data_IF_527918775543
#
_entry.id   IF_527918775543
#
_cell.length_a   1.000
_cell.length_b   1.000
_cell.length_c   1.000
_cell.angle_alpha   90.00
_cell.angle_beta   90.00
_cell.angle_gamma   90.00
#
_symmetry.space_group_name_H-M   'P 1'
#
loop_
_entity.id
_entity.type
_entity.pdbx_description
1 polymer ?
#
# COMPACT_ATOMS: atom_id res chain seq x y z
N UNK A 1 -43.28 -21.90 -15.90
CA UNK A 1 -41.88 -21.11 -16.05
C UNK A 1 -40.16 -21.82 -15.73
N UNK A 2 -39.12 -21.68 -16.19
CA UNK A 2 -38.74 -20.50 -17.12
C UNK A 2 -37.70 -19.50 -16.23
N UNK A 3 -36.75 -19.41 -16.23
CA UNK A 3 -35.16 -20.38 -16.46
C UNK A 3 -34.49 -20.05 -15.42
N UNK A 4 -33.31 -20.97 -15.44
CA UNK A 4 -32.47 -22.25 -15.88
C UNK A 4 -31.23 -22.39 -15.58
N UNK A 5 -30.29 -22.99 -15.80
CA UNK A 5 -29.27 -23.31 -15.39
C UNK A 5 -28.11 -24.03 -16.77
N UNK A 6 -27.02 -23.07 -16.82
CA UNK A 6 -26.45 -23.48 -18.21
C UNK A 6 -24.94 -22.96 -18.18
N UNK A 7 -23.95 -23.92 -18.23
CA UNK A 7 -22.40 -23.99 -18.61
C UNK A 7 -21.76 -25.07 -18.89
N UNK A 8 -22.30 -26.05 -19.51
CA UNK A 8 -21.45 -27.21 -20.14
C UNK A 8 -19.93 -26.42 -20.59
N UNK A 9 -18.92 -26.81 -21.26
CA UNK A 9 -18.16 -28.23 -21.13
C UNK A 9 -18.12 -28.67 -22.53
N UNK A 10 -16.90 -28.05 -23.21
CA UNK A 10 -15.96 -28.10 -24.06
C UNK A 10 -14.73 -28.91 -23.76
N UNK A 11 -13.98 -29.67 -23.45
CA UNK A 11 -13.49 -30.69 -23.47
C UNK A 11 -13.62 -31.54 -24.72
N UNK A 12 -12.59 -32.12 -25.34
CA UNK A 12 -12.84 -33.21 -26.28
C UNK A 12 -13.27 -32.94 -27.67
N UNK A 13 -12.72 -33.13 -28.74
CA UNK A 13 -12.57 -34.23 -30.01
C UNK A 13 -11.61 -34.00 -30.53
N UNK A 14 -11.02 -35.68 -30.97
CA UNK A 14 -10.02 -36.19 -31.27
C UNK A 14 -9.35 -35.61 -32.42
N UNK A 15 -8.42 -36.26 -32.71
CA UNK A 15 -7.20 -36.52 -33.88
C UNK A 15 -7.33 -37.71 -34.91
N UNK A 16 -6.58 -37.85 -35.81
CA UNK A 16 -6.69 -38.41 -37.11
C UNK A 16 -6.78 -38.02 -38.11
N UNK A 17 -6.66 -38.37 -39.76
CA UNK A 17 -5.39 -38.60 -40.13
C UNK A 17 -5.12 -37.82 -41.60
N UNK A 18 -4.16 -37.85 -42.16
CA UNK A 18 -3.08 -38.19 -42.42
C UNK A 18 -2.76 -38.09 -44.16
N UNK A 19 -1.13 -38.06 -44.06
CA UNK A 19 -0.92 -37.70 -45.77
C UNK A 19 0.73 -37.52 -45.68
N UNK A 20 1.63 -37.94 -46.24
CA UNK A 20 2.89 -37.67 -46.32
C UNK A 20 3.18 -36.99 -48.04
N UNK A 21 4.52 -35.60 -47.77
CA UNK A 21 4.61 -35.57 -49.39
C UNK A 21 6.13 -34.72 -48.89
N UNK A 22 7.16 -34.82 -48.96
CA UNK A 22 8.43 -34.57 -48.46
C UNK A 22 9.50 -33.16 -49.69
N UNK A 23 9.54 -32.31 -48.98
CA UNK A 23 10.53 -31.11 -49.21
C UNK A 23 11.00 -30.39 -50.70
N UNK A 24 11.59 -29.31 -51.32
CA UNK A 24 12.67 -29.21 -49.94
C UNK A 24 12.38 -27.75 -49.41
N UNK A 25 13.21 -26.96 -49.14
CA UNK A 25 14.22 -25.60 -48.62
C UNK A 25 13.54 -24.11 -48.83
N UNK A 26 14.03 -23.80 -47.87
CA UNK A 26 14.73 -22.39 -48.24
C UNK A 26 13.27 -21.30 -48.03
N UNK A 27 12.67 -21.04 -46.47
CA UNK A 27 11.85 -19.97 -46.28
C UNK A 27 12.84 -19.51 -45.13
N UNK A 28 13.46 -18.19 -45.69
CA UNK A 28 14.67 -17.61 -44.58
C UNK A 28 13.25 -17.20 -43.26
N UNK A 29 13.92 -17.47 -41.98
CA UNK A 29 13.46 -16.98 -40.53
C UNK A 29 14.36 -15.75 -40.19
N UNK A 30 13.02 -15.10 -41.08
CA UNK A 30 13.47 -13.15 -40.60
C UNK A 30 13.53 -13.14 -38.94
N UNK A 31 14.55 -12.98 -38.60
CA UNK A 31 14.44 -12.33 -37.34
C UNK A 31 14.10 -11.46 -37.08
N UNK A 32 12.98 -10.87 -37.24
CA UNK A 32 11.96 -9.01 -37.14
C UNK A 32 12.08 -9.70 -35.47
N UNK A 33 13.42 -9.26 -35.48
CA UNK A 33 13.92 -8.32 -33.76
C UNK A 33 12.88 -7.68 -33.47
N UNK A 34 11.56 -7.66 -32.60
CA UNK A 34 11.01 -6.57 -32.00
C UNK A 34 11.87 -6.20 -31.24
N UNK A 35 12.62 -4.94 -31.42
CA UNK A 35 12.94 -3.53 -30.67
C UNK A 35 11.37 -3.27 -30.27
N UNK A 36 11.12 -2.77 -29.07
CA UNK A 36 9.60 -2.40 -28.59
C UNK A 36 10.34 -1.26 -28.75
N UNK A 37 9.64 -0.70 -29.70
CA UNK A 37 9.74 0.61 -30.26
C UNK A 37 8.85 1.94 -29.45
N UNK A 38 9.03 2.68 -28.69
CA UNK A 38 8.47 3.61 -27.59
C UNK A 38 7.44 4.32 -28.00
N UNK A 39 6.32 3.50 -27.91
CA UNK A 39 5.00 3.52 -28.36
C UNK A 39 4.88 4.85 -27.03
N UNK A 40 5.19 5.12 -26.22
CA UNK A 40 5.15 6.45 -25.41
C UNK A 40 5.45 7.62 -26.42
N UNK A 41 6.35 7.78 -27.11
CA UNK A 41 6.80 9.23 -27.69
C UNK A 41 5.44 9.67 -28.50
N UNK A 42 4.68 9.46 -28.92
CA UNK A 42 3.55 9.82 -29.46
C UNK A 42 2.37 10.36 -29.08
N UNK A 43 2.33 10.64 -28.10
CA UNK A 43 1.13 11.39 -27.12
C UNK A 43 1.74 11.95 -25.97
N UNK A 44 3.00 12.83 -26.29
CA UNK A 44 3.70 13.86 -24.90
C UNK A 44 2.88 14.54 -24.02
N UNK A 45 1.20 15.16 -24.42
CA UNK A 45 0.60 15.83 -23.54
C UNK A 45 -0.24 14.92 -22.67
N UNK A 46 -0.63 13.76 -23.15
CA UNK A 46 -0.90 13.07 -22.05
C UNK A 46 -0.68 13.16 -20.85
N UNK A 47 -1.10 13.09 -19.33
CA UNK A 47 -0.83 13.44 -18.14
C UNK A 47 -0.38 12.11 -18.11
N UNK A 48 0.24 11.56 -17.02
CA UNK A 48 1.09 10.92 -16.44
C UNK A 48 -0.67 9.46 -15.63
N UNK A 49 -1.93 10.09 -15.20
CA UNK A 49 -2.72 9.44 -14.82
C UNK A 49 -3.40 8.92 -16.00
N UNK A 50 -3.09 9.37 -17.44
CA UNK A 50 -4.04 8.64 -18.30
C UNK A 50 -3.04 7.43 -18.80
N UNK A 51 -1.81 7.16 -18.38
CA UNK A 51 -1.02 6.35 -19.15
C UNK A 51 -1.06 4.83 -18.01
N UNK A 52 -0.49 3.90 -18.71
CA UNK A 52 -0.38 2.68 -18.24
C UNK A 52 0.32 2.63 -17.15
N UNK A 53 0.35 2.29 -15.64
CA UNK A 53 1.58 2.69 -14.90
C UNK A 53 1.50 0.87 -14.18
N UNK A 54 2.67 0.75 -13.78
CA UNK A 54 3.32 -0.79 -13.58
C UNK A 54 3.29 -0.49 -12.07
N UNK A 55 1.69 -0.33 -11.38
CA UNK A 55 2.05 -0.28 -10.01
C UNK A 55 0.70 -1.05 -9.69
N UNK A 56 0.61 -1.02 -8.36
CA UNK A 56 -0.73 -1.54 -7.47
C UNK A 56 -1.12 -0.90 -6.50
N UNK A 57 -2.52 0.83 -6.59
CA UNK A 57 -2.75 1.32 -5.81
C UNK A 57 -3.22 0.23 -4.89
N UNK A 58 -2.90 0.78 -3.35
CA UNK A 58 -3.70 -0.43 -2.22
C UNK A 58 -3.79 0.35 -1.20
N UNK A 59 -4.84 0.01 -0.19
CA UNK A 59 -4.79 0.66 1.23
C UNK A 59 -4.90 -0.48 2.58
N UNK A 60 -3.94 0.03 3.64
CA UNK A 60 -4.56 -0.73 4.69
C UNK A 60 -4.89 0.24 5.84
N UNK A 61 -6.04 -0.27 6.38
CA UNK A 61 -7.11 0.51 7.21
C UNK A 61 -7.44 -0.70 8.68
N UNK A 62 -7.44 0.28 9.64
CA UNK A 62 -8.58 0.02 10.98
C UNK A 62 -9.82 -0.59 10.48
N UNK A 63 -10.62 -0.99 9.45
CA UNK A 63 -11.83 -1.16 8.78
C UNK A 63 -12.21 -2.17 9.57
N UNK A 64 -13.62 -2.54 9.90
CA UNK A 64 -14.31 -3.74 10.25
C UNK A 64 -14.40 -4.76 9.28
N UNK A 65 -13.91 -5.53 9.40
CA UNK A 65 -13.74 -6.79 8.81
C UNK A 65 -14.94 -7.44 8.26
N UNK A 66 -15.68 -7.83 9.41
CA UNK A 66 -17.29 -8.39 9.53
C UNK A 66 -17.99 -7.12 8.85
N UNK A 67 -18.25 -6.05 8.40
CA UNK A 67 -18.63 -5.08 7.23
C UNK A 67 -19.86 -4.39 8.26
N UNK A 68 -19.25 -4.28 9.78
CA UNK A 68 -19.72 -3.31 10.92
C UNK A 68 -19.32 -2.26 10.51
N UNK A 69 -19.34 -1.37 12.01
CA UNK A 69 -18.68 -0.08 11.57
C UNK A 69 -17.84 0.19 12.88
N UNK A 70 -17.29 -0.50 13.13
CA UNK A 70 -16.47 -0.64 14.09
C UNK A 70 -14.68 -0.49 13.49
N UNK A 71 -14.60 0.88 13.23
CA UNK A 71 -13.38 0.79 12.63
C UNK A 71 -12.25 1.07 12.81
N UNK A 72 -12.09 1.16 13.90
CA UNK A 72 -11.13 1.31 14.77
C UNK A 72 -10.13 0.25 15.39
N UNK A 73 -9.44 0.24 16.05
CA UNK A 73 -8.61 -0.27 16.72
C UNK A 73 -8.68 -0.24 18.45
N UNK A 74 -8.56 -0.72 19.56
CA UNK A 74 -8.42 -0.82 20.68
C UNK A 74 -7.14 -0.50 21.07
N UNK A 75 -6.53 0.30 21.59
CA UNK A 75 -5.11 -0.06 22.31
C UNK A 75 -4.42 -0.15 23.91
N UNK A 76 -4.94 -1.06 24.84
CA UNK A 76 -4.47 -1.17 25.95
C UNK A 76 -3.31 -0.21 26.14
N UNK A 77 -3.12 0.15 27.29
CA UNK A 77 -2.05 0.66 28.26
C UNK A 77 -0.98 -0.37 28.03
N UNK A 78 0.45 0.01 28.03
CA UNK A 78 1.52 -1.17 27.39
C UNK A 78 1.33 -2.02 26.32
N UNK A 79 0.03 -2.17 25.12
CA UNK A 79 -0.42 -2.36 24.07
C UNK A 79 0.36 -2.45 22.96
N UNK A 80 0.39 -3.31 22.27
CA UNK A 80 1.46 -2.75 21.10
C UNK A 80 0.21 -3.04 19.23
N UNK A 81 0.26 -2.09 18.72
CA UNK A 81 -0.70 -2.77 17.98
C UNK A 81 -0.04 -2.66 16.49
N UNK A 82 0.38 -3.23 15.14
CA UNK A 82 0.59 -3.14 14.09
C UNK A 82 -0.12 -2.97 13.34
N UNK A 83 -0.43 -1.58 12.32
CA UNK A 83 -1.13 -0.70 11.96
C UNK A 83 -0.57 -0.63 10.63
N UNK A 84 0.32 -1.13 9.80
CA UNK A 84 0.84 -1.32 8.24
C UNK A 84 1.60 -2.73 8.87
N UNK A 85 1.60 -3.97 7.69
CA UNK A 85 2.23 -4.82 7.00
C UNK A 85 2.45 -4.97 5.54
N UNK A 86 3.27 -4.75 5.33
CA UNK A 86 3.46 -5.45 3.58
C UNK A 86 4.78 -6.31 3.24
N UNK A 87 4.76 -6.73 2.08
CA UNK A 87 5.90 -7.07 1.73
C UNK A 87 5.79 -7.99 0.55
N UNK A 88 7.38 -7.79 -0.32
CA UNK A 88 7.53 -7.51 -1.88
C UNK A 88 7.74 -5.83 -1.46
N UNK A 89 8.73 -5.21 -2.76
CA UNK A 89 8.80 -3.69 -2.76
C UNK A 89 7.63 -3.04 -3.48
N UNK A 90 7.65 -1.73 -2.86
CA UNK A 90 6.56 -1.14 -2.59
C UNK A 90 6.98 0.77 -2.45
N UNK A 91 5.84 1.10 -2.17
CA UNK A 91 6.17 3.00 -0.84
C UNK A 91 4.63 3.10 -0.67
N UNK A 92 4.93 3.35 0.77
CA UNK A 92 3.63 3.91 1.34
C UNK A 92 4.02 5.70 1.07
N UNK A 93 2.70 6.00 0.18
CA UNK A 93 2.28 7.51 -0.02
C UNK A 93 1.53 8.44 0.70
N UNK A 94 0.77 7.71 1.69
CA UNK A 94 -0.39 8.41 2.66
C UNK A 94 -0.50 7.78 3.75
N UNK A 95 -0.24 8.68 5.26
CA UNK A 95 -0.51 7.73 6.18
C UNK A 95 -1.43 9.05 7.10
N UNK A 96 -3.07 8.79 7.20
CA UNK A 96 -3.73 8.98 7.52
C UNK A 96 -4.35 8.32 9.61
N UNK A 97 -3.96 9.44 10.36
CA UNK A 97 -4.83 8.60 11.83
C UNK A 97 -5.11 9.97 12.56
N UNK A 98 -6.40 9.33 12.95
CA UNK A 98 -7.26 9.81 14.13
C UNK A 98 -8.01 8.87 14.97
N UNK A 99 -7.34 10.05 16.32
CA UNK A 99 -6.97 8.95 18.07
C UNK A 99 -8.47 9.75 19.10
N UNK A 100 -8.93 8.52 19.56
CA UNK A 100 -9.42 8.85 20.52
C UNK A 100 -9.10 8.31 22.00
N UNK A 101 -8.37 8.77 22.85
CA UNK A 101 -7.84 8.27 23.89
C UNK A 101 -8.20 9.13 25.13
N UNK A 102 -8.39 8.07 26.64
CA UNK A 102 -8.55 8.74 27.82
C UNK A 102 -7.62 9.81 28.21
N UNK A 103 -6.18 9.32 28.08
CA UNK A 103 -5.14 9.66 28.44
C UNK A 103 -4.92 11.28 28.25
N UNK A 104 -4.92 12.49 28.50
CA UNK A 104 -4.52 13.50 27.98
C UNK A 104 -3.24 14.10 27.27
N UNK A 105 -2.07 13.03 27.26
CA UNK A 105 -0.63 13.10 26.79
C UNK A 105 -0.67 11.87 25.83
N UNK A 106 -1.90 11.40 25.58
CA UNK A 106 -2.12 10.46 24.43
C UNK A 106 -0.58 10.99 23.13
N UNK A 107 -0.58 11.65 22.75
CA UNK A 107 0.14 12.00 21.73
C UNK A 107 1.85 11.86 21.91
N UNK A 108 1.97 12.14 23.43
CA UNK A 108 3.16 11.74 24.09
C UNK A 108 3.66 9.99 24.26
N UNK A 109 2.56 9.42 24.80
CA UNK A 109 2.09 8.30 25.17
C UNK A 109 2.60 7.42 23.97
N UNK A 110 1.74 7.75 23.20
CA UNK A 110 1.68 6.51 22.13
C UNK A 110 3.53 6.96 20.83
N UNK A 111 4.06 5.80 20.95
CA UNK A 111 5.47 5.59 20.48
C UNK A 111 4.59 5.16 18.94
N UNK A 112 5.13 6.04 18.04
CA UNK A 112 4.99 5.03 16.30
C UNK A 112 6.26 4.55 16.26
N UNK A 113 6.63 3.53 15.51
CA UNK A 113 7.85 2.61 14.73
C UNK A 113 7.54 2.00 13.54
N UNK A 114 8.54 2.43 12.98
CA UNK A 114 8.66 2.07 11.34
C UNK A 114 9.80 0.93 11.01
N UNK A 115 9.78 -0.25 10.38
CA UNK A 115 10.83 -1.08 10.47
C UNK A 115 10.62 -0.84 8.59
N UNK A 116 11.61 -0.99 8.28
CA UNK A 116 11.98 -1.38 6.63
C UNK A 116 12.95 -2.65 6.54
N UNK A 117 12.29 -3.47 5.20
CA UNK A 117 13.54 -4.34 4.75
C UNK A 117 14.03 -5.48 5.79
N UNK A 118 13.12 -5.56 6.93
CA UNK A 118 13.42 -6.95 7.75
C UNK A 118 14.50 -6.48 8.93
N UNK A 119 14.73 -4.88 9.26
CA UNK A 119 15.43 -4.36 9.54
C UNK A 119 14.99 -4.23 11.24
N UNK A 120 15.57 -4.84 12.23
CA UNK A 120 15.15 -5.66 13.63
C UNK A 120 14.91 -3.77 14.26
N UNK A 121 16.17 -3.12 14.19
CA UNK A 121 15.99 -1.98 14.38
C UNK A 121 14.89 -0.89 13.84
N UNK A 122 13.70 -0.08 14.30
CA UNK A 122 12.99 0.77 13.76
C UNK A 122 13.89 1.65 13.08
N UNK A 123 13.47 2.42 12.17
CA UNK A 123 14.25 3.40 11.24
C UNK A 123 13.64 4.81 11.36
N UNK A 124 12.22 4.87 12.36
CA UNK A 124 11.30 5.92 12.68
C UNK A 124 10.80 5.21 14.22
N UNK A 125 11.17 6.19 14.57
CA UNK A 125 11.03 5.92 16.20
C UNK A 125 10.95 7.15 16.87
N UNK A 126 9.29 7.45 16.82
CA UNK A 126 8.85 8.87 18.02
C UNK A 126 7.50 8.87 18.91
N UNK A 127 6.85 9.43 19.29
CA UNK A 127 6.14 9.75 20.00
C UNK A 127 5.27 10.47 18.64
N UNK A 128 4.08 9.93 18.30
CA UNK A 128 2.96 10.02 17.44
C UNK A 128 2.95 11.32 16.97
N UNK A 129 2.88 12.61 18.24
CA UNK A 129 2.47 13.91 18.08
C UNK A 129 3.63 14.08 17.32
N UNK A 130 5.21 14.35 17.75
CA UNK A 130 5.98 14.72 17.33
C UNK A 130 6.40 14.24 15.68
N UNK A 131 5.80 12.93 15.52
CA UNK A 131 6.02 12.40 14.14
C UNK A 131 4.99 13.46 13.09
N UNK A 132 3.86 13.92 13.59
CA UNK A 132 2.75 14.63 13.14
C UNK A 132 3.15 16.10 13.60
N UNK A 133 4.73 16.73 14.14
CA UNK A 133 4.93 18.02 14.36
C UNK A 133 3.91 18.48 15.64
N UNK A 134 3.37 17.77 16.31
CA UNK A 134 2.80 18.28 17.49
C UNK A 134 3.25 18.13 18.87
N UNK A 135 4.82 18.75 18.95
CA UNK A 135 5.11 18.59 19.67
C UNK A 135 5.32 19.19 21.20
N UNK A 136 4.24 19.91 21.65
CA UNK A 136 3.81 19.97 22.58
C UNK A 136 2.65 19.43 23.28
N UNK A 137 2.28 18.06 22.75
CA UNK A 137 1.41 17.13 22.93
C UNK A 137 -0.42 17.43 22.74
N UNK A 138 -0.52 18.35 22.12
CA UNK A 138 -1.46 19.32 21.73
C UNK A 138 -2.11 19.55 20.41
N UNK A 139 -3.21 19.17 19.81
CA UNK A 139 -3.33 19.14 18.51
C UNK A 139 -3.70 20.54 18.05
N UNK A 140 -2.91 21.19 17.09
CA UNK A 140 -3.05 22.51 16.45
C UNK A 140 -3.00 22.04 14.99
N UNK A 141 -4.37 22.91 14.70
CA UNK A 141 -4.55 23.09 13.48
C UNK A 141 -3.65 23.81 11.93
N UNK A 142 -2.61 22.59 11.06
CA UNK A 142 -1.57 23.31 10.42
C UNK A 142 -1.80 22.92 9.18
N UNK A 143 -1.29 23.20 8.19
CA UNK A 143 -0.62 22.27 6.73
C UNK A 143 0.23 22.79 6.33
N UNK A 144 0.97 21.47 5.62
CA UNK A 144 2.11 21.89 5.07
C UNK A 144 2.23 20.60 3.67
N UNK A 145 3.25 20.46 2.54
CA UNK A 145 3.19 19.60 1.97
C UNK A 145 3.41 18.10 2.72
N UNK A 146 4.11 17.68 3.53
CA UNK A 146 4.36 16.16 3.95
C UNK A 146 3.61 16.18 4.60
N UNK A 147 3.11 17.48 5.93
CA UNK A 147 2.24 16.59 7.10
C UNK A 147 1.00 17.86 7.20
N UNK A 148 0.28 17.63 7.90
CA UNK A 148 -0.99 18.23 7.80
C UNK A 148 -1.59 17.75 9.74
N UNK A 149 -2.46 18.91 10.08
CA UNK A 149 -3.15 18.11 11.02
C UNK A 149 -4.73 19.03 10.99
N UNK A 150 -5.40 18.21 9.79
CA UNK A 150 -6.45 18.88 9.56
C UNK A 150 -8.11 19.30 10.78
N UNK A 151 -9.11 19.97 10.93
CA UNK A 151 -10.14 19.28 11.63
C UNK A 151 -10.60 18.24 12.26
N UNK A 152 -11.09 17.85 13.24
CA UNK A 152 -11.73 17.11 13.46
C UNK A 152 -10.32 15.77 14.20
N UNK A 153 -9.05 16.15 14.42
CA UNK A 153 -7.53 15.81 14.55
C UNK A 153 -7.64 14.87 14.02
N UNK A 154 -7.48 15.18 12.56
CA UNK A 154 -7.05 14.05 11.42
C UNK A 154 -5.57 14.45 11.30
N UNK A 155 -4.63 13.35 11.56
CA UNK A 155 -3.31 13.37 11.47
C UNK A 155 -2.94 13.05 9.76
N UNK A 156 -2.18 13.46 9.39
CA UNK A 156 -2.07 13.44 7.43
C UNK A 156 -0.59 13.35 7.18
N UNK A 157 -0.06 12.18 6.47
CA UNK A 157 1.75 12.35 6.49
C UNK A 157 1.65 11.82 4.86
N UNK A 158 1.96 13.06 3.75
CA UNK A 158 2.47 12.33 2.61
C UNK A 158 4.11 12.18 2.39
N UNK A 159 4.55 11.95 3.32
CA UNK A 159 6.17 11.51 2.72
C UNK A 159 6.25 10.21 1.95
N UNK A 160 6.46 10.29 1.14
CA UNK A 160 6.98 8.99 0.33
C UNK A 160 8.04 8.20 0.92
N UNK A 161 7.43 6.64 1.35
CA UNK A 161 8.27 6.13 2.20
C UNK A 161 8.46 4.45 1.14
N UNK A 162 9.57 4.44 0.34
CA UNK A 162 9.27 3.49 -0.23
C UNK A 162 10.35 1.88 1.03
N UNK A 163 10.39 1.00 0.54
CA UNK A 163 10.66 -0.51 1.07
C UNK A 163 10.63 -1.32 -0.20
N UNK A 164 12.06 -2.46 -0.03
CA UNK A 164 12.20 -3.39 -1.33
C UNK A 164 11.90 -4.41 -1.10
N UNK A 165 11.87 -4.75 0.28
CA UNK A 165 11.16 -6.11 0.59
C UNK A 165 10.25 -6.31 1.50
N UNK A 166 10.28 -5.65 2.44
CA UNK A 166 9.04 -5.19 3.53
C UNK A 166 8.90 -4.12 4.27
N UNK A 167 7.95 -3.77 4.57
CA UNK A 167 7.50 -2.72 5.48
C UNK A 167 6.11 -2.86 6.57
N UNK A 168 6.93 -2.48 7.87
CA UNK A 168 6.42 -2.71 8.98
C UNK A 168 6.06 -1.67 9.89
N UNK A 169 4.59 -1.01 9.96
CA UNK A 169 4.69 0.21 11.10
C UNK A 169 3.87 -0.41 12.29
N UNK A 170 3.91 0.45 13.55
CA UNK A 170 3.74 -0.47 14.73
C UNK A 170 3.30 0.67 15.60
N UNK A 171 2.57 0.89 16.37
CA UNK A 171 2.09 1.78 17.17
C UNK A 171 2.36 1.19 19.00
N UNK A 172 3.14 1.48 20.03
CA UNK A 172 2.84 1.55 21.34
C UNK A 172 2.24 2.16 21.88
N UNK A 173 1.20 1.91 22.85
CA UNK A 173 1.09 2.59 24.18
C UNK A 173 1.37 2.19 25.45
N UNK A 174 2.89 3.46 25.78
CA UNK A 174 3.58 3.61 26.22
C UNK A 174 2.97 4.05 27.64
N UNK A 175 1.81 4.52 27.69
CA UNK A 175 0.83 5.41 28.49
C UNK A 175 0.09 4.32 29.63
N UNK A 176 -0.51 5.33 30.65
CA UNK A 176 -1.15 4.37 31.52
C UNK A 176 -2.80 4.51 31.71
N UNK A 177 -3.16 4.77 30.15
CA UNK A 177 -4.80 4.76 30.10
C UNK A 177 -4.80 4.32 28.26
N UNK A 178 -6.04 3.58 28.02
CA UNK A 178 -6.64 2.92 26.57
C UNK A 178 -7.07 4.02 25.83
N UNK A 179 -6.59 3.98 24.73
CA UNK A 179 -6.88 4.14 23.65
C UNK A 179 -8.15 3.48 23.04
N UNK A 180 -9.22 4.29 23.21
CA UNK A 180 -10.20 3.58 22.85
C UNK A 180 -10.54 3.16 21.80
N UNK A 181 -10.52 4.43 20.86
CA UNK A 181 -10.28 4.09 19.39
C UNK A 181 -9.46 4.61 18.58
N UNK A 182 -8.40 4.20 17.87
CA UNK A 182 -7.54 4.46 17.27
C UNK A 182 -7.74 4.16 15.53
N UNK A 183 -8.08 5.31 14.86
CA UNK A 183 -8.65 5.23 13.41
C UNK A 183 -7.83 5.13 12.28
N UNK A 184 -7.12 4.53 11.59
CA UNK A 184 -6.10 4.57 10.86
C UNK A 184 -6.38 4.01 9.07
N UNK A 185 -5.31 5.04 8.02
CA UNK A 185 -5.57 4.81 6.86
C UNK A 185 -4.22 4.66 6.44
N UNK A 186 -3.73 3.67 5.81
CA UNK A 186 -2.25 3.93 5.14
C UNK A 186 -2.47 3.72 3.57
N UNK A 187 -2.21 4.00 2.52
CA UNK A 187 -2.27 3.89 1.11
C UNK A 187 -0.79 3.71 0.89
N UNK A 188 -0.89 3.02 0.02
CA UNK A 188 0.52 2.22 -0.32
C UNK A 188 0.62 1.96 -1.88
N UNK A 189 1.54 1.31 -2.45
CA UNK A 189 1.87 1.23 -3.43
C UNK A 189 3.10 -0.39 -3.86
N UNK A 190 2.28 -1.19 -4.66
CA UNK A 190 3.41 -2.06 -4.54
C UNK A 190 3.24 -1.99 -6.34
N UNK A 191 5.24 -2.00 -6.54
CA UNK A 191 5.59 -2.74 -7.45
C UNK A 191 6.39 -3.16 -7.93
N UNK A 192 7.28 -4.54 -9.04
CA UNK A 192 7.88 -5.33 -9.56
C UNK A 192 9.29 -5.07 -8.83
N UNK A 193 9.64 -3.69 -8.76
CA UNK A 193 10.97 -3.09 -8.54
C UNK A 193 10.91 -1.59 -7.99
N UNK A 194 12.33 -1.44 -7.24
CA UNK A 194 12.42 0.33 -6.68
C UNK A 194 13.69 0.26 -8.05
N UNK A 195 14.06 1.55 -8.32
CA UNK A 195 15.21 2.00 -8.92
C UNK A 195 16.24 2.30 -7.93
N UNK A 196 17.56 1.35 -8.45
CA UNK A 196 18.73 1.56 -7.64
C UNK A 196 19.28 2.70 -7.01
N UNK A 197 19.01 3.60 -7.24
CA UNK A 197 19.00 5.45 -6.34
C UNK A 197 18.02 5.57 -5.08
N UNK A 198 17.28 4.14 -5.08
CA UNK A 198 15.90 4.33 -4.07
C UNK A 198 16.64 3.62 -2.76
N UNK A 199 16.36 4.75 -1.49
CA UNK A 199 16.95 4.39 -0.21
C UNK A 199 18.33 4.97 -0.01
#
# INVERSE_FOLDING_TARGET
MSLSNGRRGFLERLLTAGGLAAAPMGALAQQGGRQRGDAGEGLRFLPRYARAQNHKSLKQSSFDRTGGNRDFWTIPAGGLQEVFRAEGPGVISHIWFTIAARGADHLKELVFRGYWDGNSKPSIETPIGDFFGLNLGSYQIYESEYLACSPGKSLNCYFAMPYRTSARLTVTNEGKQEVGAFYSNIDYMTVPGLPGDAM
#
